data_IF_447772610092
#
_entry.id   IF_447772610092
#
_cell.length_a   1.000
_cell.length_b   1.000
_cell.length_c   1.000
_cell.angle_alpha   90.00
_cell.angle_beta   90.00
_cell.angle_gamma   90.00
#
_symmetry.space_group_name_H-M   'P 1'
#
loop_
_entity.id
_entity.type
_entity.pdbx_description
1 polymer ?
#
# COMPACT_ATOMS: atom_id res chain seq x y z
N UNK A 1 72.12 -14.20 14.57
CA UNK A 1 71.74 -15.27 14.77
C UNK A 1 70.03 -15.02 14.70
N UNK A 2 68.90 -14.95 13.83
CA UNK A 2 67.36 -15.29 13.80
C UNK A 2 67.30 -16.69 13.86
N UNK A 3 66.64 -17.74 14.47
CA UNK A 3 66.41 -18.77 14.48
C UNK A 3 65.69 -19.44 13.46
N UNK A 4 65.82 -20.27 13.39
CA UNK A 4 65.03 -20.75 12.16
C UNK A 4 63.58 -21.85 12.74
N UNK A 5 63.26 -20.94 13.96
CA UNK A 5 61.97 -20.92 14.55
C UNK A 5 61.03 -20.85 13.87
N UNK A 6 61.52 -18.82 14.09
CA UNK A 6 59.96 -18.69 12.88
C UNK A 6 59.55 -18.91 11.89
N UNK A 7 60.08 -19.37 11.00
CA UNK A 7 60.09 -20.17 9.75
C UNK A 7 58.87 -21.14 9.69
N UNK A 8 59.00 -22.35 10.40
CA UNK A 8 57.74 -23.47 11.18
C UNK A 8 56.67 -22.39 11.58
N UNK A 9 56.18 -21.13 12.10
CA UNK A 9 55.26 -21.11 12.79
C UNK A 9 54.26 -20.42 11.75
N UNK A 10 55.16 -19.79 10.49
CA UNK A 10 54.55 -18.94 9.47
C UNK A 10 53.89 -19.96 8.24
N UNK A 11 54.47 -21.31 8.35
CA UNK A 11 54.08 -22.14 7.44
C UNK A 11 53.07 -22.85 7.86
N UNK A 12 52.65 -22.89 9.19
CA UNK A 12 51.73 -23.57 9.96
C UNK A 12 50.67 -22.74 10.27
N UNK A 13 50.34 -21.27 10.07
CA UNK A 13 49.64 -20.34 10.14
C UNK A 13 49.02 -20.24 8.44
N UNK A 14 50.30 -20.01 7.51
CA UNK A 14 49.46 -20.24 6.10
C UNK A 14 48.89 -21.40 5.91
N UNK A 15 49.09 -22.45 6.19
CA UNK A 15 48.51 -23.61 6.04
C UNK A 15 47.03 -23.99 6.61
N UNK A 16 46.86 -23.13 7.71
CA UNK A 16 45.76 -23.12 8.55
C UNK A 16 44.91 -22.37 7.87
N UNK A 17 45.30 -21.11 7.41
CA UNK A 17 44.32 -20.12 6.54
C UNK A 17 43.97 -20.28 5.59
N UNK A 18 45.09 -21.57 4.39
CA UNK A 18 44.18 -22.16 3.21
C UNK A 18 42.94 -23.07 3.47
N UNK A 19 43.63 -24.17 4.58
CA UNK A 19 42.32 -25.23 4.87
C UNK A 19 41.08 -24.42 5.41
N UNK A 20 41.17 -22.89 5.94
CA UNK A 20 39.87 -22.71 6.19
C UNK A 20 39.31 -21.61 4.59
N UNK A 21 39.77 -21.31 3.67
CA UNK A 21 39.45 -21.16 2.66
C UNK A 21 38.99 -22.28 2.01
N UNK A 22 39.13 -23.30 1.90
CA UNK A 22 38.87 -24.34 1.05
C UNK A 22 37.40 -24.89 1.21
N UNK A 23 37.10 -24.32 2.02
CA UNK A 23 35.51 -24.96 3.15
C UNK A 23 34.28 -24.01 2.57
N UNK A 24 34.89 -23.35 1.39
CA UNK A 24 33.71 -22.49 0.28
C UNK A 24 32.55 -23.84 -0.23
N UNK A 25 31.74 -24.65 0.49
CA UNK A 25 31.27 -25.71 -0.28
C UNK A 25 30.48 -24.99 -1.28
N UNK A 26 30.98 -25.31 -2.76
CA UNK A 26 30.35 -25.21 -3.87
C UNK A 26 29.36 -26.08 -3.79
N UNK A 27 27.85 -25.65 -3.36
CA UNK A 27 26.61 -25.95 -4.12
C UNK A 27 26.59 -25.77 -5.29
N UNK A 28 26.94 -26.67 -6.09
CA UNK A 28 26.33 -26.44 -7.33
C UNK A 28 24.96 -26.98 -7.40
N UNK A 29 24.74 -25.20 -7.60
CA UNK A 29 23.07 -25.23 -7.61
C UNK A 29 23.06 -25.68 -9.15
N UNK A 30 22.25 -26.50 -9.22
CA UNK A 30 22.04 -27.36 -11.01
C UNK A 30 21.28 -25.94 -11.23
N UNK A 31 21.96 -24.79 -12.24
CA UNK A 31 21.04 -23.45 -13.04
C UNK A 31 20.26 -23.99 -14.09
N UNK A 32 19.21 -25.20 -13.75
CA UNK A 32 18.13 -25.65 -14.21
C UNK A 32 16.65 -24.67 -14.77
N UNK A 33 16.62 -23.92 -13.80
CA UNK A 33 15.48 -23.23 -13.80
C UNK A 33 15.52 -21.56 -14.03
N UNK A 34 16.69 -21.17 -13.92
CA UNK A 34 17.00 -19.57 -14.41
C UNK A 34 16.40 -19.03 -15.30
N UNK A 35 16.67 -19.89 -16.67
CA UNK A 35 16.41 -19.08 -18.05
C UNK A 35 14.93 -19.03 -18.29
N UNK A 36 13.87 -20.01 -17.45
CA UNK A 36 12.68 -20.29 -17.54
C UNK A 36 12.40 -19.06 -16.34
N UNK A 37 12.68 -19.06 -15.63
CA UNK A 37 12.05 -17.90 -14.44
C UNK A 37 12.11 -16.45 -15.37
N UNK A 38 13.50 -16.46 -15.48
CA UNK A 38 13.70 -15.50 -16.30
C UNK A 38 12.64 -14.86 -17.61
N UNK A 39 12.52 -16.09 -18.51
CA UNK A 39 11.58 -16.11 -19.65
C UNK A 39 10.15 -15.57 -19.11
N UNK A 40 10.15 -15.80 -18.22
CA UNK A 40 8.89 -15.88 -17.57
C UNK A 40 8.36 -14.59 -17.31
N UNK A 41 9.51 -14.03 -16.43
CA UNK A 41 9.67 -12.26 -15.82
C UNK A 41 9.34 -11.88 -16.66
N UNK A 42 10.26 -11.80 -17.98
CA UNK A 42 10.17 -10.82 -18.70
C UNK A 42 8.86 -10.55 -20.04
N UNK A 43 8.01 -11.45 -20.10
CA UNK A 43 7.19 -11.63 -20.64
C UNK A 43 5.61 -11.31 -20.08
N UNK A 44 6.01 -11.75 -18.47
CA UNK A 44 4.94 -11.44 -17.18
C UNK A 44 3.88 -10.24 -17.60
N UNK A 45 4.19 -8.91 -17.73
CA UNK A 45 3.41 -7.93 -17.93
C UNK A 45 2.35 -7.80 -19.32
N UNK A 46 3.12 -8.66 -20.40
CA UNK A 46 2.81 -8.39 -21.77
C UNK A 46 1.87 -10.07 -22.34
N UNK A 47 2.38 -10.70 -21.72
CA UNK A 47 1.67 -11.87 -21.75
C UNK A 47 1.61 -13.00 -20.78
N UNK A 48 0.61 -12.48 -19.83
CA UNK A 48 0.64 -13.39 -18.05
C UNK A 48 0.55 -14.46 -18.33
N UNK A 49 -0.37 -15.00 -19.55
CA UNK A 49 -1.04 -16.31 -19.85
C UNK A 49 0.17 -17.44 -20.21
N UNK A 50 0.98 -16.53 -20.85
CA UNK A 50 1.59 -17.32 -21.42
C UNK A 50 3.45 -17.48 -20.33
N UNK A 51 3.36 -16.54 -20.01
CA UNK A 51 4.40 -16.49 -18.25
C UNK A 51 3.55 -17.72 -17.31
N UNK A 52 2.55 -17.38 -17.25
CA UNK A 52 2.19 -18.91 -16.11
C UNK A 52 2.02 -20.12 -16.74
N UNK A 53 2.05 -20.51 -17.99
CA UNK A 53 2.25 -21.85 -18.51
C UNK A 53 3.83 -22.11 -18.57
N UNK A 54 4.39 -21.19 -18.76
CA UNK A 54 6.05 -21.50 -18.54
C UNK A 54 5.99 -22.03 -17.10
N UNK A 55 5.84 -21.09 -16.43
CA UNK A 55 6.07 -21.20 -15.15
C UNK A 55 5.27 -22.73 -14.10
N UNK A 56 3.91 -23.65 -14.57
CA UNK A 56 3.69 -24.58 -14.27
C UNK A 56 4.18 -25.47 -14.44
N UNK A 57 4.75 -25.32 -15.92
CA UNK A 57 6.19 -26.41 -16.52
C UNK A 57 7.12 -26.53 -15.86
N UNK A 58 7.25 -25.40 -14.88
CA UNK A 58 8.77 -26.19 -13.80
C UNK A 58 8.13 -26.66 -12.24
N UNK A 59 8.45 -27.81 -12.81
CA UNK A 59 8.77 -28.43 -10.81
C UNK A 59 9.64 -27.95 -9.94
N UNK A 60 9.96 -27.23 -8.93
CA UNK A 60 11.20 -26.56 -7.92
C UNK A 60 11.23 -28.07 -7.23
N UNK A 61 12.46 -28.11 -7.33
CA UNK A 61 12.94 -29.15 -5.96
C UNK A 61 12.86 -28.01 -4.69
N UNK A 62 11.95 -28.55 -3.54
CA UNK A 62 11.49 -27.88 -2.32
C UNK A 62 12.88 -27.95 -1.60
N UNK A 63 13.12 -27.10 -1.42
CA UNK A 63 14.02 -26.38 -0.30
C UNK A 63 13.92 -24.86 0.24
N UNK A 64 12.37 -25.10 1.57
CA UNK A 64 12.52 -23.76 1.70
C UNK A 64 13.27 -22.50 1.79
N UNK A 65 14.77 -22.79 1.55
CA UNK A 65 15.72 -21.37 1.75
C UNK A 65 16.36 -21.64 0.21
N UNK A 66 15.81 -21.46 -1.13
CA UNK A 66 15.92 -21.37 -2.11
C UNK A 66 15.85 -20.23 -2.81
N UNK A 67 17.03 -19.28 -3.13
CA UNK A 67 16.00 -18.04 -4.06
C UNK A 67 15.16 -18.47 -5.19
N UNK A 68 15.30 -19.42 -5.51
CA UNK A 68 14.80 -19.94 -7.20
C UNK A 68 13.42 -20.56 -6.62
N UNK A 69 13.20 -20.71 -5.57
CA UNK A 69 12.21 -21.59 -5.21
C UNK A 69 11.11 -20.38 -4.86
N UNK A 70 11.99 -19.67 -3.97
CA UNK A 70 11.07 -18.40 -3.61
C UNK A 70 10.85 -17.40 -5.01
N UNK A 71 11.96 -17.32 -5.95
CA UNK A 71 11.23 -16.73 -7.20
C UNK A 71 10.30 -17.14 -8.10
N UNK A 72 10.34 -18.34 -7.79
CA UNK A 72 9.09 -19.35 -8.84
C UNK A 72 7.83 -18.96 -8.22
N UNK A 73 7.81 -18.84 -6.83
CA UNK A 73 6.90 -18.78 -5.65
C UNK A 73 6.27 -17.43 -6.09
N UNK A 74 6.99 -15.93 -6.06
CA UNK A 74 6.69 -15.27 -6.29
C UNK A 74 6.34 -14.89 -7.55
N UNK A 75 6.92 -15.54 -8.83
CA UNK A 75 6.35 -15.21 -10.41
C UNK A 75 5.16 -16.14 -10.22
N UNK A 76 4.89 -17.28 -9.90
CA UNK A 76 3.54 -17.75 -9.85
C UNK A 76 2.32 -16.98 -9.53
N UNK A 77 2.74 -16.27 -8.07
CA UNK A 77 1.45 -15.52 -7.65
C UNK A 77 1.31 -14.40 -8.08
N UNK A 78 2.17 -13.94 -9.14
CA UNK A 78 2.00 -13.05 -9.95
C UNK A 78 1.29 -13.06 -11.31
N UNK A 79 1.49 -14.29 -11.85
CA UNK A 79 1.13 -14.86 -12.91
C UNK A 79 -0.76 -15.39 -13.04
N UNK A 80 -0.52 -16.03 -11.43
CA UNK A 80 -1.89 -15.90 -10.88
C UNK A 80 -3.05 -14.70 -10.96
N UNK A 81 -2.53 -14.33 -10.11
CA UNK A 81 -3.17 -12.61 -10.42
C UNK A 81 -3.45 -12.28 -11.34
N UNK A 82 -3.02 -11.90 -12.06
CA UNK A 82 -2.49 -11.52 -13.73
C UNK A 82 -4.14 -12.26 -14.40
N UNK A 83 -3.95 -13.63 -14.08
CA UNK A 83 -4.80 -14.06 -15.28
C UNK A 83 -6.27 -14.58 -14.44
N UNK A 84 -6.37 -13.40 -12.95
CA UNK A 84 -7.47 -13.97 -12.29
C UNK A 84 -8.17 -15.06 -11.64
N UNK A 85 -6.94 -15.93 -11.68
CA UNK A 85 -7.07 -17.11 -10.77
C UNK A 85 -7.02 -17.23 -9.30
N UNK A 86 -7.89 -17.30 -8.47
CA UNK A 86 -7.67 -17.52 -7.17
C UNK A 86 -6.81 -17.77 -6.36
N UNK A 87 -6.30 -17.33 -5.44
CA UNK A 87 -4.92 -17.44 -5.33
C UNK A 87 -4.97 -17.75 -3.73
N UNK A 88 -4.06 -18.98 -2.95
CA UNK A 88 -3.98 -19.20 -1.86
C UNK A 88 -2.85 -18.50 -0.98
N UNK A 89 -3.16 -18.03 -0.31
CA UNK A 89 -1.43 -17.69 0.72
C UNK A 89 0.45 -18.37 0.95
N UNK A 90 -0.07 -19.70 0.51
CA UNK A 90 1.33 -20.40 0.61
C UNK A 90 2.31 -20.03 -0.22
N UNK A 91 1.94 -19.82 -1.92
CA UNK A 91 3.15 -19.37 -2.91
C UNK A 91 3.79 -17.81 -2.50
N UNK A 92 2.91 -16.80 -1.86
CA UNK A 92 3.33 -15.51 -1.55
C UNK A 92 4.08 -15.51 -0.18
N UNK A 93 3.66 -16.36 0.97
CA UNK A 93 4.13 -16.48 2.14
C UNK A 93 5.65 -17.20 2.20
N UNK A 94 5.71 -17.99 1.24
CA UNK A 94 7.06 -18.67 0.88
C UNK A 94 7.91 -17.54 0.31
N UNK A 95 7.76 -16.89 -0.71
CA UNK A 95 8.39 -15.29 -1.26
C UNK A 95 9.06 -14.54 -0.40
N UNK A 96 7.23 -14.24 -0.05
CA UNK A 96 7.46 -13.02 1.24
C UNK A 96 8.70 -13.29 2.04
N UNK A 97 8.27 -14.34 3.23
CA UNK A 97 9.58 -15.07 3.89
C UNK A 97 11.06 -15.11 3.62
N UNK A 98 11.52 -15.11 2.20
CA UNK A 98 12.52 -15.58 1.60
C UNK A 98 13.06 -13.94 1.41
N UNK A 99 12.31 -13.11 0.77
CA UNK A 99 12.99 -11.87 -0.02
C UNK A 99 12.72 -10.48 1.42
N UNK A 100 12.20 -10.92 1.97
CA UNK A 100 11.83 -9.67 3.11
C UNK A 100 13.44 -9.01 3.94
N UNK A 101 14.18 -10.99 3.96
CA UNK A 101 15.49 -10.30 4.67
C UNK A 101 16.41 -10.65 3.77
N UNK A 102 16.30 -10.17 2.50
CA UNK A 102 17.04 -10.15 1.14
C UNK A 102 17.75 -8.61 0.62
N UNK A 103 18.72 -8.42 0.93
CA UNK A 103 19.36 -7.39 -0.04
C UNK A 103 18.68 -6.93 -1.61
N UNK A 104 17.58 -7.65 -1.61
CA UNK A 104 17.10 -7.24 -2.77
C UNK A 104 15.63 -6.29 -3.18
N UNK A 105 15.50 -5.21 -3.09
CA UNK A 105 14.34 -4.39 -2.69
C UNK A 105 13.72 -4.45 -3.70
N UNK A 106 13.74 -4.71 -5.44
CA UNK A 106 13.01 -4.79 -5.97
C UNK A 106 12.55 -6.01 -5.74
N UNK A 107 12.67 -7.17 -5.30
CA UNK A 107 12.21 -8.34 -5.02
C UNK A 107 11.18 -8.24 -3.61
N UNK A 108 11.99 -7.55 -2.95
CA UNK A 108 10.85 -7.31 -1.49
C UNK A 108 9.80 -6.48 -1.80
N UNK A 109 9.78 -5.62 -2.67
CA UNK A 109 8.94 -4.75 -2.96
C UNK A 109 7.45 -5.61 -3.62
N UNK A 110 8.00 -6.58 -4.29
CA UNK A 110 7.38 -7.43 -5.19
C UNK A 110 6.48 -8.02 -4.32
N UNK A 111 7.12 -8.67 -3.72
CA UNK A 111 6.53 -9.79 -2.63
C UNK A 111 5.62 -9.37 -1.64
N UNK A 112 6.19 -7.66 -1.22
CA UNK A 112 5.56 -7.06 -0.04
C UNK A 112 4.04 -6.48 -1.05
N UNK A 113 3.92 -6.21 -2.19
CA UNK A 113 2.86 -6.05 -2.98
C UNK A 113 1.62 -6.98 -2.92
N UNK A 114 2.49 -8.16 -3.64
CA UNK A 114 1.50 -9.25 -3.68
C UNK A 114 0.75 -9.56 -2.64
N UNK A 115 1.36 -9.79 -1.09
CA UNK A 115 0.97 -10.28 -0.25
C UNK A 115 0.09 -9.01 0.31
N UNK A 116 -0.25 -7.61 -0.06
CA UNK A 116 -0.85 -6.46 0.65
C UNK A 116 -2.29 -6.81 -0.66
N UNK A 117 -2.07 -7.43 -1.92
CA UNK A 117 -2.67 -7.55 -2.63
C UNK A 117 -3.88 -9.13 -1.89
N UNK A 118 -3.13 -9.75 -1.27
CA UNK A 118 -3.94 -10.86 -0.91
C UNK A 118 -4.87 -10.58 0.02
N UNK A 119 -4.25 -9.63 1.22
CA UNK A 119 -4.77 -9.17 2.76
C UNK A 119 -5.79 -8.29 1.79
N UNK A 120 -5.83 -7.78 1.01
CA UNK A 120 -6.65 -6.94 0.38
C UNK A 120 -8.14 -7.59 0.29
N UNK A 121 -7.71 -8.84 -0.89
CA UNK A 121 -8.67 -9.88 -1.26
C UNK A 121 -9.60 -10.13 -0.12
N UNK A 122 -8.76 -10.68 1.30
CA UNK A 122 -9.43 -11.34 2.07
C UNK A 122 -9.45 -10.52 2.90
N UNK A 123 -10.11 -8.91 2.74
CA UNK A 123 -10.84 -8.18 3.82
C UNK A 123 -10.07 -7.83 4.97
N UNK A 124 -8.64 -7.83 5.12
CA UNK A 124 -7.73 -7.36 5.45
C UNK A 124 -6.81 -6.43 5.44
N UNK A 125 -7.79 -4.98 5.08
CA UNK A 125 -7.08 -3.68 4.81
C UNK A 125 -5.72 -3.18 5.27
N UNK A 126 -6.20 -3.12 6.94
CA UNK A 126 -5.36 -2.61 7.45
C UNK A 126 -3.52 -3.37 7.42
N UNK A 127 -3.75 -4.74 7.27
CA UNK A 127 -2.45 -5.34 6.89
C UNK A 127 -1.72 -5.35 5.40
N UNK A 128 -3.03 -4.96 4.44
CA UNK A 128 -2.71 -4.82 3.44
C UNK A 128 -1.78 -3.37 2.62
N UNK A 129 -2.51 -2.31 3.60
CA UNK A 129 -2.03 -0.91 3.87
C UNK A 129 -0.58 -1.10 4.36
N UNK A 130 -0.61 -1.90 5.51
CA UNK A 130 0.84 -1.91 5.86
C UNK A 130 1.88 -2.50 4.67
N UNK A 131 1.62 -3.70 4.07
CA UNK A 131 2.25 -3.94 3.30
C UNK A 131 3.03 -3.23 1.97
N UNK A 132 1.56 -2.69 1.42
CA UNK A 132 1.90 -1.72 0.34
C UNK A 132 2.93 -0.57 0.72
N UNK A 133 2.38 -0.03 2.14
CA UNK A 133 3.69 1.33 2.30
C UNK A 133 5.10 0.55 2.82
N UNK A 134 5.31 -0.85 3.32
CA UNK A 134 6.25 -0.90 3.23
C UNK A 134 7.21 -1.34 1.75
N UNK A 135 6.19 -1.90 0.61
CA UNK A 135 6.80 -1.97 -0.81
C UNK A 135 6.69 -0.56 -0.95
N UNK A 136 6.73 0.46 -0.60
CA UNK A 136 6.73 1.67 -1.42
C UNK A 136 8.07 2.17 -0.81
N UNK A 137 8.94 1.97 0.28
CA UNK A 137 9.72 2.10 0.63
C UNK A 137 11.08 1.26 0.21
N UNK A 138 10.62 0.25 -0.18
CA UNK A 138 11.94 -1.03 -1.01
C UNK A 138 11.50 -0.25 -2.41
N UNK A 139 10.63 0.26 -3.04
CA UNK A 139 10.23 0.45 -4.94
C UNK A 139 11.15 1.84 -5.48
N UNK A 140 11.12 2.67 -3.79
CA UNK A 140 12.03 3.75 -4.38
C UNK A 140 13.21 3.87 -4.37
N UNK A 141 13.86 2.33 -3.91
CA UNK A 141 15.27 2.26 -4.36
C UNK A 141 15.74 1.93 -5.38
N UNK A 142 14.86 1.73 -6.41
CA UNK A 142 14.81 1.32 -7.30
C UNK A 142 14.71 2.12 -9.06
N UNK A 143 14.53 1.52 -10.38
CA UNK A 143 13.74 1.98 -11.24
C UNK A 143 12.72 1.18 -11.73
N UNK A 144 12.07 0.58 -10.62
CA UNK A 144 10.66 -0.40 -11.56
C UNK A 144 9.43 0.40 -11.56
N UNK A 145 9.28 1.55 -12.03
CA UNK A 145 8.35 2.53 -12.13
C UNK A 145 6.99 1.77 -12.72
N UNK A 146 7.17 0.72 -12.64
CA UNK A 146 5.70 -0.31 -13.40
C UNK A 146 5.33 -0.69 -11.93
N UNK A 147 5.75 -1.23 -10.99
CA UNK A 147 5.70 -1.70 -9.36
C UNK A 147 5.41 -0.90 -9.15
N UNK A 148 6.15 0.72 -8.97
CA UNK A 148 6.06 1.89 -8.56
C UNK A 148 4.00 2.35 -8.60
N UNK A 149 3.53 2.54 -9.82
CA UNK A 149 2.82 2.52 -10.15
C UNK A 149 1.37 1.91 -9.43
N UNK A 150 1.50 0.86 -9.96
CA UNK A 150 0.71 -0.28 -9.28
C UNK A 150 0.86 -0.17 -7.59
N UNK A 151 1.64 0.47 -6.79
CA UNK A 151 1.98 0.22 -5.36
C UNK A 151 1.15 1.27 -5.27
N UNK A 152 1.34 2.49 -5.60
CA UNK A 152 0.87 3.94 -5.27
C UNK A 152 -0.53 4.07 -5.26
N UNK A 153 -0.60 3.48 -7.05
CA UNK A 153 -2.58 3.22 -7.00
C UNK A 153 -3.08 2.76 -6.08
N UNK A 154 -2.96 1.09 -5.35
CA UNK A 154 -3.40 0.40 -4.39
C UNK A 154 -3.60 1.49 -3.27
N UNK A 155 -2.55 2.03 -2.65
CA UNK A 155 -2.48 2.78 -1.95
C UNK A 155 -3.89 4.16 -1.74
N UNK A 156 -3.43 4.98 -2.91
CA UNK A 156 -4.52 5.91 -3.51
C UNK A 156 -5.84 5.59 -3.67
N UNK A 157 -6.53 3.98 -3.84
CA UNK A 157 -7.53 3.57 -4.23
C UNK A 157 -7.97 3.48 -2.85
N UNK A 158 -7.22 2.76 -1.92
CA UNK A 158 -7.44 2.60 -0.76
C UNK A 158 -8.22 3.63 0.59
N UNK A 159 -7.51 4.55 0.13
CA UNK A 159 -7.48 6.05 1.05
C UNK A 159 -9.02 6.96 0.20
N UNK A 160 -9.11 6.68 -1.05
CA UNK A 160 -10.05 7.06 -2.00
C UNK A 160 -11.39 6.40 -1.33
N UNK A 161 -11.43 5.42 -1.42
CA UNK A 161 -12.78 4.49 -1.18
C UNK A 161 -13.02 4.75 0.49
N UNK A 162 -12.23 5.45 1.12
CA UNK A 162 -12.42 5.93 3.04
C UNK A 162 -12.66 7.55 2.87
N UNK A 163 -12.68 8.44 1.46
CA UNK A 163 -13.06 9.68 1.39
C UNK A 163 -11.96 10.30 2.01
N UNK A 164 -11.01 9.70 2.49
CA UNK A 164 -9.44 10.48 2.46
C UNK A 164 -8.68 10.78 1.11
N UNK A 165 -9.27 11.98 0.70
CA UNK A 165 -9.12 12.35 -0.28
C UNK A 165 -8.07 13.15 -0.94
N UNK A 166 -7.76 13.73 -0.23
CA UNK A 166 -5.76 14.54 0.53
C UNK A 166 -4.72 13.33 0.50
N UNK A 167 -5.16 12.16 1.48
CA UNK A 167 -3.92 11.34 0.91
C UNK A 167 -3.93 10.42 -0.40
N UNK A 168 -5.07 10.22 -0.88
CA UNK A 168 -5.79 9.58 -2.33
C UNK A 168 -4.87 10.41 -3.33
N UNK A 169 -4.93 12.01 -3.46
CA UNK A 169 -4.60 12.82 -4.34
C UNK A 169 -2.40 12.75 -4.34
N UNK A 170 -1.92 12.32 -3.03
CA UNK A 170 -0.81 12.55 -2.92
C UNK A 170 -0.48 11.29 -3.77
N UNK A 171 -0.95 10.02 -3.42
CA UNK A 171 -0.25 8.87 -3.92
C UNK A 171 -1.22 8.37 -5.28
N UNK A 172 -2.38 9.48 -5.63
CA UNK A 172 -2.19 8.92 -7.42
C UNK A 172 -1.13 10.17 -8.10
N UNK A 173 -0.66 10.99 -7.54
CA UNK A 173 -0.09 12.20 -8.18
C UNK A 173 1.55 11.22 -8.14
N UNK A 174 2.22 10.39 -7.09
CA UNK A 174 3.07 9.53 -7.50
C UNK A 174 3.04 8.11 -8.24
N UNK A 175 1.69 7.87 -8.10
CA UNK A 175 1.54 7.07 -9.10
C UNK A 175 1.45 7.59 -11.15
N UNK A 176 0.89 8.73 -10.87
CA UNK A 176 1.23 9.57 -12.07
C UNK A 176 2.33 9.73 -12.31
N UNK A 177 3.17 10.13 -11.38
CA UNK A 177 4.77 10.46 -11.73
C UNK A 177 5.23 9.13 -11.97
N UNK A 178 5.60 7.84 -11.97
CA UNK A 178 6.01 6.52 -11.79
C UNK A 178 5.42 6.29 -13.26
N UNK A 179 3.70 6.78 -13.52
CA UNK A 179 3.43 6.03 -15.35
C UNK A 179 4.30 6.55 -16.08
N UNK A 180 4.45 8.00 -16.23
CA UNK A 180 5.10 8.31 -16.94
C UNK A 180 6.72 8.33 -17.20
N UNK A 181 7.59 8.00 -15.99
CA UNK A 181 8.79 7.36 -15.89
C UNK A 181 8.72 5.82 -16.98
N UNK A 182 7.45 4.94 -16.70
CA UNK A 182 7.73 3.84 -17.32
C UNK A 182 6.95 3.83 -18.34
N UNK A 183 6.75 5.07 -19.15
CA UNK A 183 6.11 5.15 -20.27
C UNK A 183 5.03 4.17 -20.92
N UNK A 184 4.34 3.84 -19.86
CA UNK A 184 3.33 2.87 -20.43
C UNK A 184 2.27 3.80 -20.44
N UNK A 185 1.07 3.71 -21.74
CA UNK A 185 -0.01 4.43 -21.92
C UNK A 185 -1.03 4.05 -21.18
N UNK A 186 -1.08 2.59 -20.80
CA UNK A 186 -2.29 2.70 -20.13
C UNK A 186 -2.35 2.82 -18.49
N UNK A 187 -1.05 2.70 -18.04
CA UNK A 187 -1.17 3.30 -16.90
C UNK A 187 -1.08 4.62 -16.46
N UNK A 188 -0.60 5.82 -17.60
CA UNK A 188 -0.80 6.98 -17.87
C UNK A 188 -2.54 7.52 -17.83
N UNK A 189 -3.28 6.43 -18.40
CA UNK A 189 -4.19 6.82 -18.97
C UNK A 189 -5.24 6.75 -17.27
N UNK A 190 -4.99 4.98 -16.55
CA UNK A 190 -5.23 4.99 -15.21
C UNK A 190 -5.15 6.11 -14.28
N UNK A 191 -3.71 6.32 -14.13
CA UNK A 191 -3.27 7.09 -13.25
C UNK A 191 -4.83 8.41 -13.37
N UNK A 192 -4.86 9.29 -15.04
CA UNK A 192 -5.69 10.55 -14.85
C UNK A 192 -7.21 9.68 -14.64
N UNK A 193 -7.49 8.95 -14.81
CA UNK A 193 -8.85 8.51 -14.05
C UNK A 193 -8.54 8.52 -12.42
N UNK A 194 -7.71 7.72 -11.92
CA UNK A 194 -7.75 7.59 -10.45
C UNK A 194 -7.53 9.20 -10.21
N UNK A 195 -6.92 10.13 -10.76
CA UNK A 195 -6.51 12.16 -10.23
C UNK A 195 -8.43 12.18 -10.12
N UNK A 196 -8.93 12.09 -11.60
CA UNK A 196 -10.07 12.62 -11.64
C UNK A 196 -11.16 11.86 -10.36
N UNK A 197 -10.90 11.15 -10.12
CA UNK A 197 -11.87 10.00 -9.13
C UNK A 197 -11.54 10.86 -7.91
N UNK A 198 -10.54 11.48 -7.40
CA UNK A 198 -10.13 12.19 -6.43
C UNK A 198 -10.94 13.47 -6.67
N UNK A 199 -10.59 14.09 -7.71
CA UNK A 199 -11.14 15.42 -8.03
C UNK A 199 -12.78 15.42 -7.70
N UNK A 200 -13.37 14.54 -8.14
CA UNK A 200 -15.14 14.03 -8.52
C UNK A 200 -15.01 13.86 -6.84
N UNK A 201 -14.62 13.31 -5.99
CA UNK A 201 -14.79 13.65 -4.67
C UNK A 201 -15.10 14.43 -3.79
N UNK A 202 -14.03 15.35 -4.37
CA UNK A 202 -13.84 16.94 -3.60
C UNK A 202 -15.00 17.94 -4.27
N UNK A 203 -15.95 17.24 -4.87
CA UNK A 203 -17.02 18.09 -5.51
C UNK A 203 -16.35 18.90 -7.06
N UNK A 204 -15.20 19.03 -7.40
CA UNK A 204 -14.18 19.60 -8.29
C UNK A 204 -14.72 19.08 -9.29
N UNK A 205 -15.73 19.07 -9.89
CA UNK A 205 -15.98 18.18 -11.09
C UNK A 205 -15.60 18.57 -12.22
N UNK A 206 -15.32 20.18 -12.39
CA UNK A 206 -14.80 20.35 -14.16
C UNK A 206 -12.93 19.90 -14.19
N UNK A 207 -12.64 20.53 -12.96
CA UNK A 207 -11.12 19.20 -13.32
C UNK A 207 -11.25 17.85 -13.71
N UNK A 208 -12.54 17.25 -12.97
CA UNK A 208 -12.18 15.72 -13.11
C UNK A 208 -12.62 15.02 -13.84
N UNK A 209 -13.18 15.99 -14.91
CA UNK A 209 -13.51 16.03 -16.36
C UNK A 209 -12.49 16.24 -17.30
N UNK A 210 -11.71 17.11 -16.79
CA UNK A 210 -10.55 17.45 -17.79
C UNK A 210 -9.63 16.10 -17.49
N UNK A 211 -9.64 15.49 -15.99
CA UNK A 211 -8.67 14.38 -16.28
C UNK A 211 -8.97 13.16 -16.86
N UNK A 212 -10.56 12.59 -17.09
CA UNK A 212 -11.24 11.98 -17.42
C UNK A 212 -10.63 12.26 -19.67
N UNK A 213 -10.66 13.41 -19.49
CA UNK A 213 -11.08 13.40 -21.03
C UNK A 213 -9.57 13.29 -21.37
N UNK A 214 -8.30 13.70 -20.78
CA UNK A 214 -6.91 13.13 -20.87
C UNK A 214 -6.95 11.55 -21.05
N UNK A 215 -7.62 10.53 -20.38
CA UNK A 215 -8.04 9.13 -20.19
C UNK A 215 -8.39 8.86 -21.41
N UNK A 216 -9.77 9.57 -22.18
CA UNK A 216 -10.46 9.60 -23.29
C UNK A 216 -9.27 9.32 -23.83
N UNK A 217 -9.15 10.34 -24.77
CA UNK A 217 -8.18 10.32 -25.73
C UNK A 217 -7.06 9.72 -25.70
N UNK A 218 -6.27 9.18 -24.54
CA UNK A 218 -5.38 7.70 -24.82
C UNK A 218 -6.09 6.70 -25.16
N UNK A 219 -7.40 6.45 -24.63
CA UNK A 219 -7.87 5.41 -24.88
C UNK A 219 -8.84 5.26 -26.36
N UNK A 220 -8.57 6.35 -27.09
CA UNK A 220 -9.01 6.51 -27.98
C UNK A 220 -7.95 6.51 -29.35
N UNK A 221 -6.83 7.04 -29.03
CA UNK A 221 -5.57 6.78 -29.99
C UNK A 221 -5.07 5.64 -30.15
N UNK A 222 -5.00 4.93 -28.80
CA UNK A 222 -4.25 3.44 -28.77
C UNK A 222 -5.54 2.39 -28.74
N UNK A 223 -6.27 2.96 -29.17
CA UNK A 223 -7.67 1.60 -28.89
C UNK A 223 -7.84 0.65 -27.93
N UNK A 224 -7.96 1.40 -26.65
CA UNK A 224 -8.07 1.02 -24.84
C UNK A 224 -9.33 0.62 -24.65
N UNK A 225 -10.32 -0.19 -25.00
CA UNK A 225 -11.87 -0.16 -24.98
C UNK A 225 -12.24 0.41 -23.61
N UNK A 226 -10.96 -0.80 -22.36
CA UNK A 226 -11.80 -0.73 -21.57
C UNK A 226 -11.17 0.27 -20.28
N UNK A 227 -10.22 1.19 -20.78
CA UNK A 227 -10.04 2.75 -20.33
C UNK A 227 -11.14 3.29 -21.21
N UNK A 228 -11.60 3.73 -21.77
CA UNK A 228 -12.14 4.68 -22.93
C UNK A 228 -13.72 4.28 -22.60
N UNK A 229 -13.99 3.15 -21.74
CA UNK A 229 -15.64 2.63 -21.28
C UNK A 229 -15.59 3.27 -19.81
N UNK A 230 -14.57 3.37 -19.21
CA UNK A 230 -14.40 3.54 -18.04
C UNK A 230 -14.43 5.16 -17.37
N UNK A 231 -13.49 5.90 -18.53
CA UNK A 231 -13.57 6.96 -18.09
C UNK A 231 -15.03 7.44 -18.75
N UNK A 232 -15.29 7.51 -19.91
CA UNK A 232 -16.58 7.74 -20.24
C UNK A 232 -18.02 7.63 -19.59
N UNK A 233 -17.90 6.09 -18.97
CA UNK A 233 -19.03 6.20 -17.86
C UNK A 233 -18.71 6.86 -16.76
N UNK A 234 -17.59 7.12 -15.90
CA UNK A 234 -17.43 8.21 -14.69
C UNK A 234 -18.19 9.87 -15.23
N UNK A 235 -17.17 9.82 -16.62
CA UNK A 235 -17.37 11.21 -16.86
C UNK A 235 -18.77 11.50 -17.47
N UNK A 236 -20.05 10.53 -17.85
CA UNK A 236 -21.23 10.46 -17.82
C UNK A 236 -21.94 11.29 -16.61
N UNK A 237 -21.53 10.58 -15.64
CA UNK A 237 -21.87 10.96 -13.96
C UNK A 237 -21.85 12.68 -13.35
N UNK A 238 -20.34 12.88 -14.07
CA UNK A 238 -20.44 14.11 -13.94
C UNK A 238 -20.99 15.49 -14.60
N UNK A 239 -21.02 14.74 -15.79
CA UNK A 239 -21.92 15.90 -16.72
C UNK A 239 -23.40 16.02 -16.33
N UNK A 240 -23.91 15.09 -15.39
CA UNK A 240 -25.40 15.35 -14.56
C UNK A 240 -25.23 16.36 -13.67
N UNK A 241 -24.42 16.21 -13.35
CA UNK A 241 -23.70 17.21 -11.49
C UNK A 241 -23.24 18.45 -12.27
N UNK A 242 -22.99 18.50 -13.42
CA UNK A 242 -22.71 20.23 -13.93
C UNK A 242 -24.12 20.54 -14.95
N UNK A 243 -24.81 19.42 -15.33
CA UNK A 243 -26.42 20.29 -16.29
C UNK A 243 -26.32 19.67 -17.11
N UNK A 244 -25.13 19.14 -17.91
CA UNK A 244 -24.66 18.78 -19.04
C UNK A 244 -25.39 17.61 -19.49
N UNK A 245 -26.84 17.48 -19.44
CA UNK A 245 -27.82 15.88 -19.39
C UNK A 245 -27.45 15.23 -20.82
N UNK A 246 -27.30 16.66 -22.11
CA UNK A 246 -27.49 15.60 -23.26
C UNK A 246 -26.07 15.16 -23.15
N UNK A 247 -25.19 15.29 -23.03
CA UNK A 247 -23.48 14.79 -22.86
C UNK A 247 -23.63 13.42 -22.06
N UNK A 248 -24.17 13.80 -20.83
CA UNK A 248 -24.58 12.72 -19.96
C UNK A 248 -24.76 11.18 -20.66
N UNK A 249 -25.93 11.81 -21.02
CA UNK A 249 -26.85 10.42 -21.65
C UNK A 249 -25.91 9.91 -22.45
N UNK A 250 -25.26 11.22 -23.51
CA UNK A 250 -24.67 9.81 -24.38
C UNK A 250 -23.42 9.43 -24.28
N UNK A 251 -22.82 10.13 -23.66
CA UNK A 251 -21.82 8.74 -22.58
C UNK A 251 -22.13 7.77 -22.05
N UNK A 252 -23.16 7.74 -21.21
CA UNK A 252 -23.68 6.65 -20.58
C UNK A 252 -23.98 5.64 -21.60
N UNK A 253 -24.63 5.84 -22.66
CA UNK A 253 -24.84 4.92 -24.06
C UNK A 253 -23.67 4.59 -24.74
N UNK A 254 -22.43 5.57 -24.79
CA UNK A 254 -21.47 5.03 -25.93
C UNK A 254 -20.18 4.05 -25.57
N UNK A 255 -20.48 4.36 -23.69
CA UNK A 255 -19.91 3.31 -22.94
C UNK A 255 -20.21 2.27 -22.62
N UNK A 256 -21.40 1.61 -22.86
CA UNK A 256 -22.26 0.42 -23.16
C UNK A 256 -21.72 -0.50 -24.27
N UNK A 257 -22.17 0.88 -25.76
CA UNK A 257 -22.04 -0.22 -27.15
C UNK A 257 -20.19 -0.55 -26.91
N UNK A 258 -19.37 0.38 -26.19
CA UNK A 258 -18.03 -0.27 -26.09
C UNK A 258 -17.39 -0.99 -25.53
N UNK A 259 -18.42 -1.39 -24.43
CA UNK A 259 -18.21 -2.30 -23.57
C UNK A 259 -19.25 -2.68 -22.56
N UNK A 260 -20.01 -3.76 -22.74
CA UNK A 260 -21.21 -3.95 -21.86
C UNK A 260 -20.60 -4.53 -20.46
N UNK A 261 -21.19 -3.70 -19.92
CA UNK A 261 -21.30 -4.76 -18.01
C UNK A 261 -22.44 -3.99 -16.82
N UNK A 262 -22.41 -4.93 -15.82
CA UNK A 262 -23.63 -4.70 -14.82
C UNK A 262 -23.54 -3.16 -14.31
N UNK A 263 -22.04 -2.98 -14.33
CA UNK A 263 -22.47 -1.68 -14.02
C UNK A 263 -22.12 -0.42 -14.69
N UNK A 264 -22.32 -0.46 -16.09
CA UNK A 264 -22.48 0.34 -16.79
C UNK A 264 -23.80 0.38 -17.07
N UNK A 265 -24.31 -1.13 -17.54
CA UNK A 265 -25.98 -0.91 -17.36
C UNK A 265 -26.71 -0.01 -16.50
N UNK A 266 -26.18 -0.41 -14.83
CA UNK A 266 -26.71 0.47 -13.75
C UNK A 266 -26.35 1.63 -14.36
N UNK A 267 -24.92 2.55 -14.49
CA UNK A 267 -24.78 3.60 -14.71
C UNK A 267 -25.51 4.40 -15.67
N UNK A 268 -25.92 3.66 -16.83
CA UNK A 268 -27.13 4.11 -17.94
C UNK A 268 -28.65 4.18 -17.31
N UNK A 269 -29.11 3.45 -16.67
CA UNK A 269 -30.56 2.83 -15.74
C UNK A 269 -30.24 4.84 -14.94
N UNK A 270 -28.99 4.59 -14.21
CA UNK A 270 -29.43 6.05 -13.38
C UNK A 270 -29.22 7.22 -13.86
N UNK A 271 -28.99 7.28 -14.98
CA UNK A 271 -28.31 8.52 -15.42
C UNK A 271 -30.03 8.56 -16.41
N UNK A 272 -30.51 7.56 -16.31
CA UNK A 272 -32.30 8.29 -17.20
C UNK A 272 -32.94 8.50 -16.14
N UNK A 273 -32.58 7.86 -14.91
CA UNK A 273 -33.25 8.56 -13.00
C UNK A 273 -32.96 9.78 -13.46
N UNK A 274 -31.79 9.96 -12.67
CA UNK A 274 -31.64 11.65 -13.23
C UNK A 274 -32.49 12.57 -14.32
N UNK A 275 -32.56 12.29 -15.50
CA UNK A 275 -33.10 12.64 -16.19
C UNK A 275 -34.59 12.53 -15.86
N UNK A 276 -34.95 12.00 -15.16
CA UNK A 276 -36.58 11.78 -14.85
C UNK A 276 -37.18 10.92 -15.92
N UNK A 277 -36.50 10.08 -16.56
CA UNK A 277 -37.26 9.09 -17.85
C UNK A 277 -37.05 7.88 -17.34
N UNK A 278 -38.15 7.81 -16.06
CA UNK A 278 -38.63 6.50 -15.50
C UNK A 278 -38.83 5.04 -16.44
N UNK A 279 -39.54 5.13 -17.15
CA UNK A 279 -39.43 4.27 -17.93
C UNK A 279 -38.40 3.58 -18.50
N UNK A 280 -36.89 3.85 -19.00
CA UNK A 280 -35.95 3.83 -19.44
C UNK A 280 -35.25 3.42 -18.30
N UNK A 281 -35.23 4.04 -17.24
CA UNK A 281 -34.82 4.07 -15.72
C UNK A 281 -34.86 2.47 -15.58
N UNK A 282 -36.21 1.71 -15.51
CA UNK A 282 -36.85 0.82 -14.87
C UNK A 282 -36.22 -0.18 -15.46
N UNK A 283 -36.12 -0.11 -17.08
CA UNK A 283 -35.64 -1.34 -17.67
C UNK A 283 -34.24 -1.49 -17.44
N UNK A 284 -33.32 -0.34 -17.02
CA UNK A 284 -31.92 -1.08 -17.38
C UNK A 284 -31.52 -1.00 -15.84
N UNK A 285 -32.70 -0.50 -14.68
CA UNK A 285 -32.25 -0.42 -13.29
C UNK A 285 -32.41 -2.31 -12.67
N UNK A 286 -33.50 -2.38 -13.34
CA UNK A 286 -34.48 -3.99 -13.11
C UNK A 286 -33.17 -5.16 -13.56
N UNK A 287 -32.67 -5.06 -15.13
CA UNK A 287 -30.96 -5.68 -15.40
C UNK A 287 -30.09 -5.63 -14.82
N UNK A 288 -29.61 -4.57 -13.99
CA UNK A 288 -28.39 -4.35 -12.84
C UNK A 288 -28.54 -5.02 -11.54
N UNK A 289 -30.24 -5.15 -11.39
CA UNK A 289 -30.37 -6.12 -9.91
C UNK A 289 -30.10 -7.71 -9.94
N UNK A 290 -30.36 -7.56 -11.07
CA UNK A 290 -29.75 -9.14 -11.57
C UNK A 290 -28.15 -9.41 -11.38
N UNK A 291 -27.30 -8.47 -11.10
CA UNK A 291 -26.25 -8.40 -11.44
C UNK A 291 -25.42 -9.48 -10.25
N UNK A 292 -24.49 -10.02 -10.35
CA UNK A 292 -23.60 -10.92 -9.31
C UNK A 292 -22.35 -10.44 -8.31
N UNK A 293 -22.69 -9.08 -8.77
CA UNK A 293 -21.91 -8.31 -7.99
C UNK A 293 -22.53 -7.30 -6.98
N UNK A 294 -22.64 -7.82 -6.08
CA UNK A 294 -23.56 -7.13 -4.49
C UNK A 294 -23.86 -5.67 -4.32
N UNK A 295 -22.63 -5.11 -4.84
CA UNK A 295 -22.79 -3.69 -4.88
C UNK A 295 -23.48 -3.12 -6.05
N UNK A 296 -23.04 -3.59 -7.22
CA UNK A 296 -24.21 -3.49 -8.33
C UNK A 296 -25.93 -3.16 -8.37
N UNK A 297 -25.91 -4.51 -7.74
CA UNK A 297 -27.44 -4.88 -7.58
C UNK A 297 -27.99 -4.21 -6.55
N UNK A 298 -27.40 -3.76 -5.00
CA UNK A 298 -28.02 -2.63 -4.43
C UNK A 298 -27.54 -1.32 -4.77
N UNK A 299 -26.66 -0.93 -5.38
CA UNK A 299 -27.20 0.69 -5.93
C UNK A 299 -28.08 0.48 -6.98
N UNK A 300 -28.58 -0.52 -7.88
CA UNK A 300 -30.04 -0.42 -8.58
C UNK A 300 -31.03 -0.48 -7.60
N UNK A 301 -30.97 -1.36 -6.99
CA UNK A 301 -32.30 -1.43 -5.68
C UNK A 301 -32.51 0.26 -5.14
N UNK A 302 -31.58 0.51 -4.82
CA UNK A 302 -31.63 1.79 -4.18
C UNK A 302 -31.86 3.18 -5.16
N UNK A 303 -31.39 2.85 -6.49
CA UNK A 303 -32.54 3.91 -7.53
C UNK A 303 -33.39 3.65 -7.88
N UNK A 304 -33.93 2.03 -7.75
CA UNK A 304 -35.78 2.02 -7.93
C UNK A 304 -36.19 2.16 -6.61
N UNK A 305 -35.40 2.42 -5.75
CA UNK A 305 -35.81 2.95 -4.43
C UNK A 305 -36.72 4.43 -4.30
N UNK A 306 -35.65 5.23 -4.91
CA UNK A 306 -35.58 6.94 -4.84
C UNK A 306 -36.71 7.24 -6.42
N UNK A 307 -36.93 6.21 -7.23
CA UNK A 307 -37.93 6.66 -8.30
C UNK A 307 -39.54 5.93 -7.74
N UNK A 308 -39.27 4.85 -6.86
CA UNK A 308 -40.74 4.83 -5.99
C UNK A 308 -41.29 5.81 -5.16
N UNK A 309 -39.83 6.33 -4.51
CA UNK A 309 -40.29 7.48 -3.59
C UNK A 309 -41.43 8.64 -4.46
N UNK A 310 -40.19 9.12 -5.67
CA UNK A 310 -40.96 10.40 -6.81
C UNK A 310 -42.19 10.23 -7.32
N UNK A 311 -42.28 8.95 -7.82
CA UNK A 311 -43.75 8.56 -8.16
C UNK A 311 -44.97 8.30 -6.80
N UNK A 312 -44.43 8.12 -5.63
CA UNK A 312 -45.44 8.11 -4.49
C UNK A 312 -45.74 6.70 -4.25
N UNK A 313 -45.48 5.73 -5.47
CA UNK A 313 -45.45 3.95 -4.69
C UNK A 313 -44.98 3.50 -3.59
N UNK A 314 -45.90 3.74 -2.78
CA UNK A 314 -44.72 3.56 -1.28
C UNK A 314 -45.01 2.01 -1.22
N UNK A 315 -45.75 1.37 -2.10
CA UNK A 315 -45.32 -0.59 -2.51
C UNK A 315 -44.33 -0.74 -2.72
N UNK A 316 -43.90 -0.20 -3.79
CA UNK A 316 -42.79 -0.78 -4.25
C UNK A 316 -41.61 0.14 -3.34
N UNK A 317 -41.49 0.99 -2.88
CA UNK A 317 -40.67 1.73 -2.37
C UNK A 317 -39.81 0.98 -0.85
N UNK A 318 -41.38 0.32 -0.37
CA UNK A 318 -40.99 -0.86 1.02
C UNK A 318 -40.09 -1.85 0.67
N UNK A 319 -40.72 -2.56 -0.69
CA UNK A 319 -40.13 -3.51 -1.14
C UNK A 319 -38.38 -3.34 -1.66
N UNK A 320 -38.35 -2.34 -2.11
CA UNK A 320 -36.89 -2.18 -2.89
C UNK A 320 -36.30 -1.69 -1.38
N UNK A 321 -36.80 -1.27 -0.64
CA UNK A 321 -36.31 -1.14 0.73
C UNK A 321 -35.63 -2.12 1.59
N UNK A 322 -36.36 -3.02 1.35
CA UNK A 322 -36.08 -4.11 2.18
C UNK A 322 -35.11 -5.00 1.07
N UNK A 323 -35.26 -5.23 0.23
CA UNK A 323 -33.81 -5.15 -0.54
C UNK A 323 -32.76 -4.94 -0.37
N UNK A 324 -32.41 -3.54 -0.19
CA UNK A 324 -31.33 -2.43 0.52
C UNK A 324 -30.96 -3.34 1.52
N UNK A 325 -31.56 -3.35 2.92
CA UNK A 325 -31.39 -3.93 3.91
C UNK A 325 -30.64 -5.11 4.01
N UNK A 326 -31.27 -5.89 2.84
CA UNK A 326 -30.58 -7.24 2.58
C UNK A 326 -29.20 -7.01 2.35
N UNK A 327 -28.59 -6.49 1.17
CA UNK A 327 -27.49 -6.30 0.85
C UNK A 327 -26.90 -5.38 1.30
N UNK A 328 -27.45 -4.57 2.29
CA UNK A 328 -26.38 -3.76 3.50
C UNK A 328 -25.79 -4.38 4.22
N UNK A 329 -26.45 -5.37 4.83
CA UNK A 329 -26.14 -6.83 6.12
C UNK A 329 -25.22 -7.60 5.40
N UNK A 330 -25.47 -8.05 4.38
CA UNK A 330 -24.41 -8.53 3.59
C UNK A 330 -22.94 -8.04 3.49
N UNK A 331 -23.37 -6.43 2.57
CA UNK A 331 -21.90 -5.68 2.69
C UNK A 331 -20.45 -5.57 3.99
N UNK A 332 -21.81 -5.72 5.05
CA UNK A 332 -21.28 -5.45 6.20
C UNK A 332 -20.50 -4.27 6.87
N UNK A 333 -21.16 -4.22 8.02
CA UNK A 333 -20.64 -4.13 9.51
C UNK A 333 -19.08 -3.08 9.30
N UNK A 334 -19.01 -2.06 8.93
CA UNK A 334 -17.52 -1.83 8.30
C UNK A 334 -17.61 -0.16 9.40
N UNK A 335 -17.22 -0.60 10.63
CA UNK A 335 -16.31 0.44 11.22
C UNK A 335 -14.90 -0.16 10.84
N UNK A 336 -14.42 -0.64 9.79
CA UNK A 336 -12.91 -0.40 9.01
C UNK A 336 -12.37 1.07 8.77
N UNK A 337 -13.15 1.70 8.24
CA UNK A 337 -12.52 3.27 8.13
C UNK A 337 -11.90 4.00 9.49
N UNK A 338 -12.52 3.67 10.31
CA UNK A 338 -11.87 3.86 11.88
C UNK A 338 -10.15 3.37 12.24
N UNK A 339 -10.17 1.94 11.71
CA UNK A 339 -9.02 1.87 12.02
C UNK A 339 -7.81 1.83 10.90
N UNK A 340 -8.38 2.18 9.87
CA UNK A 340 -7.56 2.78 9.23
C UNK A 340 -7.37 3.79 9.04
N UNK A 341 -7.58 4.88 9.44
CA UNK A 341 -7.21 6.20 10.01
C UNK A 341 -6.42 6.36 11.32
N UNK A 342 -6.36 5.20 12.15
CA UNK A 342 -5.76 5.15 13.09
C UNK A 342 -4.50 4.37 12.85
N UNK A 343 -4.59 3.73 11.28
CA UNK A 343 -3.39 3.38 11.33
C UNK A 343 -2.34 3.79 10.37
N UNK A 344 -2.86 4.79 9.84
CA UNK A 344 -2.70 5.71 9.06
C UNK A 344 -1.27 7.11 10.07
N UNK A 345 -2.29 7.13 10.90
CA UNK A 345 -1.96 7.88 11.93
C UNK A 345 -0.74 7.51 12.63
N UNK A 346 -1.47 6.45 12.61
CA UNK A 346 0.15 5.83 13.45
C UNK A 346 1.63 5.59 12.38
N UNK A 347 1.60 4.83 11.32
CA UNK A 347 2.20 5.19 10.45
C UNK A 347 3.12 7.00 10.04
N UNK A 348 1.72 7.84 9.86
CA UNK A 348 2.94 9.25 10.19
C UNK A 348 3.10 9.56 10.91
N UNK A 349 3.15 9.30 11.92
CA UNK A 349 3.53 9.35 13.40
C UNK A 349 4.90 8.22 13.56
N UNK A 350 5.15 7.52 13.10
CA UNK A 350 5.90 6.57 12.81
C UNK A 350 6.92 6.97 11.94
N UNK A 351 6.71 7.40 10.78
CA UNK A 351 7.46 8.37 10.14
C UNK A 351 8.14 9.80 10.57
N UNK A 352 7.40 10.24 11.11
CA UNK A 352 7.72 11.77 11.57
C UNK A 352 8.71 11.50 12.51
N UNK A 353 8.70 10.81 13.41
CA UNK A 353 9.68 9.72 14.43
C UNK A 353 10.56 9.39 13.97
N UNK A 354 10.59 8.70 12.69
CA UNK A 354 11.88 8.28 12.00
C UNK A 354 12.69 9.17 11.63
N UNK A 355 11.84 10.80 10.80
CA UNK A 355 12.35 11.80 9.93
C UNK A 355 13.39 12.44 10.56
N UNK A 356 12.41 12.52 12.03
CA UNK A 356 12.83 13.35 13.32
C UNK A 356 14.29 12.55 14.20
N UNK A 357 14.24 10.96 13.96
CA UNK A 357 15.63 9.84 14.32
C UNK A 357 16.60 10.43 13.35
N UNK A 358 16.14 10.74 12.18
CA UNK A 358 17.14 10.41 11.27
C UNK A 358 17.97 11.76 10.59
N UNK A 359 17.46 13.37 11.22
CA UNK A 359 17.68 14.53 11.59
C UNK A 359 18.30 14.52 12.18
N UNK A 360 18.06 13.58 13.72
CA UNK A 360 19.09 14.09 15.37
C UNK A 360 20.03 13.04 14.88
N UNK A 361 19.77 11.82 14.17
CA UNK A 361 21.00 11.36 14.06
C UNK A 361 22.26 11.88 13.33
N UNK A 362 21.76 12.82 11.98
CA UNK A 362 22.10 13.76 11.18
C UNK A 362 23.21 14.83 12.22
N UNK A 363 22.55 15.26 13.11
CA UNK A 363 22.56 17.01 13.94
C UNK A 363 23.78 16.20 14.90
N UNK A 364 23.28 14.32 15.27
CA UNK A 364 24.09 14.14 16.51
C UNK A 364 25.87 13.74 15.38
N UNK A 365 25.65 13.57 14.08
CA UNK A 365 27.05 13.51 13.44
C UNK A 365 27.68 14.23 13.56
N UNK A 366 27.08 15.46 12.97
CA UNK A 366 27.23 17.15 12.88
C UNK A 366 27.95 17.58 13.86
N UNK A 367 27.31 17.72 15.05
CA UNK A 367 27.79 17.94 16.29
C UNK A 367 29.11 16.86 17.41
N UNK A 368 29.43 15.54 16.81
CA UNK A 368 30.40 14.85 17.09
C UNK A 368 31.42 15.16 15.96
N UNK A 369 31.42 15.40 15.18
CA UNK A 369 32.21 15.92 13.61
C UNK A 369 33.24 17.07 14.38
N UNK A 370 31.86 18.11 14.80
CA UNK A 370 32.27 19.44 15.17
C UNK A 370 32.88 19.07 16.71
N UNK A 371 32.86 18.38 17.56
CA UNK A 371 33.30 17.93 18.69
C UNK A 371 34.93 17.49 18.10
N UNK A 372 34.77 16.40 17.40
CA UNK A 372 36.32 16.13 17.16
C UNK A 372 36.98 17.14 16.42
N UNK A 373 36.40 17.96 15.56
CA UNK A 373 37.62 19.35 15.18
C UNK A 373 38.13 19.97 16.55
N UNK A 374 37.12 19.88 17.24
CA UNK A 374 37.19 20.92 18.56
C UNK A 374 37.80 20.19 19.48
N UNK A 375 37.94 18.89 19.51
CA UNK A 375 39.35 18.33 20.35
C UNK A 375 40.72 18.27 19.60
N UNK A 376 40.55 18.17 18.59
CA UNK A 376 42.14 18.44 17.28
C UNK A 376 42.24 19.85 17.42
N UNK A 377 41.59 20.83 17.33
CA UNK A 377 41.68 22.42 17.90
C UNK A 377 42.30 22.19 19.71
N UNK A 378 41.74 21.80 19.98
CA UNK A 378 42.13 21.75 21.64
C UNK A 378 43.46 21.31 22.12
N UNK A 379 43.67 20.35 21.35
CA UNK A 379 45.05 18.95 21.21
C UNK A 379 45.95 20.08 20.33
N UNK A 380 45.77 21.00 19.48
CA UNK A 380 46.50 21.88 18.44
C UNK A 380 46.95 22.82 19.68
N UNK A 381 45.53 23.67 20.19
CA UNK A 381 46.20 24.83 21.53
C UNK A 381 46.68 23.95 22.35
N UNK A 382 46.34 23.21 23.28
CA UNK A 382 46.86 22.06 24.15
C UNK A 382 48.41 21.65 23.67
N UNK A 383 48.65 21.29 22.78
CA UNK A 383 50.43 21.45 22.46
C UNK A 383 51.14 23.16 22.37
N UNK A 384 50.55 23.70 22.32
CA UNK A 384 50.88 25.46 22.39
C UNK A 384 50.75 26.13 23.61
N UNK A 385 49.74 25.80 24.44
CA UNK A 385 49.46 26.05 25.59
C UNK A 385 48.93 25.04 26.76
N UNK A 386 49.84 24.17 27.32
CA UNK A 386 49.76 23.42 28.38
C UNK A 386 48.65 23.73 29.92
N UNK A 387 48.11 22.72 29.68
CA UNK A 387 47.02 22.02 30.60
C UNK A 387 46.32 22.54 31.63
N UNK A 388 46.01 23.85 31.49
CA UNK A 388 45.15 24.22 32.58
C UNK A 388 43.32 24.00 32.38
N UNK A 389 42.83 24.29 30.61
CA UNK A 389 41.17 24.17 30.47
C UNK A 389 41.14 23.04 30.13
N UNK A 390 41.37 21.66 30.06
CA UNK A 390 41.39 20.59 28.96
C UNK A 390 40.20 19.79 29.90
N UNK A 391 40.12 19.41 31.52
CA UNK A 391 39.04 19.12 32.08
C UNK A 391 37.72 19.59 32.43
N UNK A 392 37.58 20.95 32.34
CA UNK A 392 36.04 21.85 32.36
C UNK A 392 35.75 21.96 31.23
N UNK A 393 36.45 22.50 30.10
CA UNK A 393 35.41 22.48 29.01
C UNK A 393 35.02 20.92 28.15
N UNK A 394 35.50 19.54 28.42
CA UNK A 394 35.22 18.70 27.96
C UNK A 394 34.00 17.84 29.39
N UNK A 395 33.79 18.39 30.63
CA UNK A 395 32.62 17.69 31.26
C UNK A 395 31.52 18.47 31.02
N UNK A 396 31.76 19.99 30.34
CA UNK A 396 30.52 21.10 30.35
C UNK A 396 30.01 20.78 29.32
N UNK A 397 30.89 20.06 28.33
CA UNK A 397 30.22 19.80 26.87
C UNK A 397 29.31 18.38 26.88
N UNK A 398 29.73 17.41 28.10
CA UNK A 398 29.01 16.24 28.41
C UNK A 398 27.93 16.26 28.79
N UNK A 399 27.99 17.18 29.65
CA UNK A 399 26.80 17.63 30.36
C UNK A 399 25.68 18.00 29.17
N UNK A 400 25.71 19.09 28.83
CA UNK A 400 24.88 19.51 27.57
C UNK A 400 24.77 18.78 26.74
N UNK A 401 25.12 17.91 26.18
CA UNK A 401 24.42 16.31 25.55
C UNK A 401 23.74 15.60 25.46
N UNK A 402 23.75 15.15 27.10
CA UNK A 402 23.20 14.57 28.01
C UNK A 402 21.84 15.12 28.24
N UNK A 403 21.46 16.46 28.54
CA UNK A 403 20.57 17.37 28.64
C UNK A 403 19.72 17.35 27.12
N UNK A 404 20.04 17.72 26.39
CA UNK A 404 19.85 17.68 25.22
C UNK A 404 19.18 16.25 24.85
N UNK A 405 19.87 15.33 24.87
CA UNK A 405 19.55 13.52 24.78
C UNK A 405 18.23 13.79 25.63
N UNK A 406 18.15 14.09 26.68
CA UNK A 406 17.02 14.04 27.28
C UNK A 406 16.15 14.49 27.38
N UNK A 407 16.17 15.74 27.13
CA UNK A 407 14.85 16.92 26.56
C UNK A 407 14.45 16.47 25.20
N UNK A 408 14.95 15.44 24.41
CA UNK A 408 14.73 14.90 22.69
C UNK A 408 13.65 13.67 23.51
N UNK A 409 14.12 12.55 24.47
CA UNK A 409 13.34 11.55 24.80
C UNK A 409 11.94 11.72 25.41
N UNK A 410 12.18 12.84 26.25
CA UNK A 410 10.96 13.48 27.03
C UNK A 410 10.10 13.91 25.90
N UNK A 411 10.41 14.49 24.98
CA UNK A 411 9.41 15.90 24.06
C UNK A 411 8.72 13.96 23.30
N UNK A 412 9.90 12.96 22.89
CA UNK A 412 8.92 11.71 22.30
C UNK A 412 8.16 10.67 22.91
N UNK A 413 8.39 10.64 24.45
CA UNK A 413 7.91 9.96 25.60
C UNK A 413 6.32 10.82 25.52
N UNK A 414 5.89 12.19 25.43
CA UNK A 414 4.77 12.69 25.38
C UNK A 414 3.81 12.81 24.43
N UNK A 415 4.40 13.04 23.08
CA UNK A 415 4.03 12.72 21.58
C UNK A 415 3.24 11.20 21.68
N UNK A 416 4.03 10.24 22.05
CA UNK A 416 2.90 8.60 22.26
C UNK A 416 2.53 8.51 23.62
N UNK A 417 3.04 9.28 24.63
CA UNK A 417 1.39 9.27 25.58
C UNK A 417 0.42 9.50 24.91
N UNK A 418 0.15 10.97 24.11
CA UNK A 418 -0.86 11.78 23.80
C UNK A 418 -1.83 10.98 22.78
N UNK A 419 -1.05 9.35 22.20
CA UNK A 419 -1.60 8.92 21.27
C UNK A 419 -2.25 7.72 21.58
N UNK A 420 -1.23 7.58 22.73
CA UNK A 420 -1.96 5.81 23.60
C UNK A 420 -3.45 6.79 23.97
N UNK A 421 -3.64 7.89 24.73
CA UNK A 421 -4.90 8.34 25.21
C UNK A 421 -5.86 8.68 24.20
N UNK A 422 -6.15 8.85 22.79
CA UNK A 422 -6.71 9.36 22.22
C UNK A 422 -6.97 7.98 21.51
N UNK A 423 -5.85 6.79 21.54
CA UNK A 423 -6.57 5.69 20.97
C UNK A 423 -6.98 4.53 22.43
N UNK A 424 -7.29 4.78 23.50
CA UNK A 424 -7.90 4.29 24.71
C UNK A 424 -9.11 4.96 24.49
N UNK A 425 -9.52 6.59 24.69
CA UNK A 425 -10.84 6.80 24.57
C UNK A 425 -11.77 6.36 23.09
N UNK A 426 -10.73 5.62 22.04
CA UNK A 426 -11.37 5.14 20.90
C UNK A 426 -12.24 3.84 21.42
N UNK A 427 -11.32 3.43 22.05
CA UNK A 427 -11.14 1.66 22.22
C UNK A 427 -12.95 1.75 23.21
N UNK A 428 -12.69 2.85 24.52
CA UNK A 428 -13.83 3.23 25.07
C UNK A 428 -15.19 3.26 24.30
N UNK A 429 -15.48 4.29 23.44
CA UNK A 429 -16.27 4.85 22.63
C UNK A 429 -16.63 3.10 21.93
N UNK A 430 -15.75 2.82 21.20
CA UNK A 430 -16.42 1.18 20.12
C UNK A 430 -16.47 0.18 21.12
N UNK A 431 -16.72 0.54 22.67
CA UNK A 431 -17.03 -0.49 23.58
C UNK A 431 -18.10 -0.38 24.36
N UNK A 432 -18.49 0.71 24.27
CA UNK A 432 -20.10 1.42 25.06
C UNK A 432 -20.67 1.06 23.63
N UNK A 433 -20.69 0.99 22.18
CA UNK A 433 -21.35 0.49 21.19
C UNK A 433 -21.77 -0.86 21.55
N UNK A 434 -20.78 -1.33 21.56
CA UNK A 434 -21.15 -2.78 21.78
C UNK A 434 -21.84 -4.19 22.45
N UNK A 435 -21.87 -3.28 23.83
CA UNK A 435 -22.89 -3.90 24.88
C UNK A 435 -24.14 -4.38 24.35
N UNK A 436 -24.27 -4.63 22.64
CA UNK A 436 -25.75 -5.08 23.05
C UNK A 436 -25.43 -6.30 21.68
N UNK A 437 -25.08 -7.10 21.60
CA UNK A 437 -25.34 -8.22 20.43
C UNK A 437 -23.86 -9.41 20.71
N UNK A 438 -23.98 -10.77 20.37
CA UNK A 438 -23.49 -11.37 20.65
C UNK A 438 -22.09 -11.87 19.53
N UNK A 439 -22.34 -10.90 18.62
CA UNK A 439 -21.44 -10.74 17.03
C UNK A 439 -20.63 -10.11 17.36
N UNK A 440 -20.97 -9.41 18.39
CA UNK A 440 -20.00 -8.08 18.85
C UNK A 440 -18.75 -8.23 19.97
N UNK A 441 -18.98 -9.62 20.21
CA UNK A 441 -18.18 -10.04 21.56
C UNK A 441 -16.78 -10.49 20.84
N UNK A 442 -17.11 -11.53 19.58
CA UNK A 442 -16.02 -11.74 19.20
C UNK A 442 -15.02 -10.77 18.37
N UNK A 443 -15.72 -9.86 17.49
CA UNK A 443 -15.17 -8.34 17.32
C UNK A 443 -13.84 -7.25 18.49
N UNK A 444 -14.93 -7.55 19.40
CA UNK A 444 -14.38 -7.33 20.94
C UNK A 444 -12.81 -7.94 21.32
N UNK A 445 -12.76 -9.09 21.20
CA UNK A 445 -11.78 -9.91 21.50
C UNK A 445 -10.44 -9.92 20.41
N UNK A 446 -10.68 -9.85 19.27
CA UNK A 446 -9.67 -9.34 18.38
C UNK A 446 -9.08 -7.62 18.35
N UNK A 447 -10.02 -6.95 19.01
CA UNK A 447 -9.65 -5.50 19.20
C UNK A 447 -9.07 -5.45 20.25
N UNK A 448 -9.12 -5.94 21.72
CA UNK A 448 -8.36 -6.82 22.77
C UNK A 448 -6.92 -6.79 22.18
N UNK A 449 -7.17 -7.96 21.41
CA UNK A 449 -5.77 -8.38 20.95
C UNK A 449 -4.86 -7.26 20.28
N UNK A 450 -5.28 -6.38 19.53
CA UNK A 450 -4.61 -5.13 19.12
C UNK A 450 -4.23 -4.02 20.16
N UNK A 451 -4.94 -3.83 21.57
CA UNK A 451 -4.85 -3.40 22.48
C UNK A 451 -3.74 -4.31 23.43
N UNK A 452 -3.65 -5.21 23.17
CA UNK A 452 -2.24 -5.61 24.06
C UNK A 452 -0.74 -5.53 23.68
N UNK A 453 -1.05 -6.12 21.69
CA UNK A 453 0.28 -5.22 21.17
C UNK A 453 0.71 -4.09 21.60
N UNK A 454 -0.50 -3.02 21.20
CA UNK A 454 -0.05 -1.56 21.65
C UNK A 454 0.99 -1.27 23.24
N UNK A 455 0.08 -2.00 23.76
CA UNK A 455 0.86 -2.12 25.36
C UNK A 455 2.05 -2.69 25.32
N UNK A 456 2.29 -3.82 24.82
CA UNK A 456 3.49 -4.81 24.47
C UNK A 456 4.47 -3.79 24.21
N UNK A 457 4.37 -2.96 22.90
CA UNK A 457 5.09 -2.29 21.83
C UNK A 457 5.24 -0.89 22.94
N UNK A 458 4.69 -0.67 23.64
CA UNK A 458 4.85 0.74 25.23
C UNK A 458 5.59 -0.11 25.88
N UNK A 459 5.80 -0.78 26.62
CA UNK A 459 6.53 -1.59 27.52
C UNK A 459 8.11 -1.66 27.22
N UNK A 460 8.02 -2.45 25.71
CA UNK A 460 9.35 -1.70 25.18
C UNK A 460 9.94 -0.52 25.14
N UNK A 461 9.41 0.35 25.03
CA UNK A 461 10.00 1.88 24.89
C UNK A 461 10.13 2.79 26.58
N UNK A 462 9.52 1.80 27.10
CA UNK A 462 9.82 1.84 28.96
C UNK A 462 11.21 0.95 29.61
N UNK A 463 11.42 0.23 28.61
CA UNK A 463 12.76 -0.44 28.76
C UNK A 463 13.52 -0.17 28.19
N UNK A 464 13.74 0.94 27.30
CA UNK A 464 15.00 1.45 26.66
C UNK A 464 15.05 2.86 27.43
N UNK A 465 14.75 3.21 28.74
CA UNK A 465 15.46 4.20 29.64
C UNK A 465 16.93 3.83 29.95
N UNK A 466 18.27 4.63 29.24
CA UNK A 466 19.52 4.03 29.89
C UNK A 466 19.42 4.57 31.38
N UNK A 467 19.98 3.56 32.39
CA UNK A 467 20.28 3.96 33.56
C UNK A 467 21.36 4.29 33.72
#
# INVERSE_FOLDING_TARGET
MITMSSFKHAGLIISIITSLISCTHNKNYTTTFQPELAKAEAIMYRYPDSALHILQGIQPDNPSDNEQYATWALLMTQAQYKNQIEQSDSLINIAYSYFINQDNAQRKALALYYKGILCHESHHAEDALSFYLEATAEIEKTNDYQLGFLINSEIGLMYLYRKLNDYAMEYFEKAHHNAELSNNQTYIAFSFIYIARAFSQKKQYNKAIEYYEKAIKIGQVNNYPTILASAMNETSFLFLKTGENKKALQYAKDCIKIKKTDQRIFSLGDTYRYLKMYDSAYFYLNQACLSPNIHTARSAYQALFYISQEEKDYKKAVEYSNKLWFYQDSIGKTDRNKALIEMQEKYDQQKIINENNLSQIKKDRIIRNVLIALIILSFIIAITNYLYQRKIVSQKQEILEKEEKIRYFTMKIHENETLINRNKMRIEELTIQMEGSQEIKEQWKEQNKIRQEIQQQLSLIHISEPT
#
